data_IF_004484531172
#
_entry.id   IF_004484531172
#
_cell.length_a   1.000
_cell.length_b   1.000
_cell.length_c   1.000
_cell.angle_alpha   90.00
_cell.angle_beta   90.00
_cell.angle_gamma   90.00
#
_symmetry.space_group_name_H-M   'P 1'
#
loop_
_entity.id
_entity.type
_entity.pdbx_description
1 polymer ?
#
# COMPACT_ATOMS: atom_id res chain seq x y z
N UNK A 1 -2.01 19.07 14.17
CA UNK A 1 -0.81 18.55 13.16
C UNK A 1 -1.10 16.55 12.81
N UNK A 2 -1.21 16.40 12.16
CA UNK A 2 -1.63 14.81 12.28
C UNK A 2 -0.46 14.14 12.28
N UNK A 3 0.03 13.35 12.81
CA UNK A 3 1.15 12.47 12.97
C UNK A 3 0.58 10.72 12.58
N UNK A 4 1.61 10.53 11.56
CA UNK A 4 1.97 9.18 10.87
C UNK A 4 3.25 8.44 11.45
N UNK A 5 2.86 7.39 11.90
CA UNK A 5 4.14 6.19 12.07
C UNK A 5 4.31 5.74 10.34
N UNK A 6 5.15 5.70 9.92
CA UNK A 6 5.88 5.13 8.69
C UNK A 6 6.52 3.97 9.34
N UNK A 7 6.34 2.69 9.23
CA UNK A 7 6.97 1.50 9.70
C UNK A 7 8.05 1.17 8.89
N UNK A 8 9.70 1.10 9.85
CA UNK A 8 10.81 1.26 9.23
C UNK A 8 11.52 0.28 9.29
N UNK A 9 10.93 -0.32 8.84
CA UNK A 9 11.49 -2.21 9.08
C UNK A 9 13.14 -2.78 8.15
N UNK A 10 13.47 -1.69 7.63
CA UNK A 10 14.63 -2.13 6.88
C UNK A 10 14.04 -2.20 5.41
N UNK A 11 13.26 -1.85 4.70
CA UNK A 11 13.02 -1.53 3.14
C UNK A 11 11.65 -0.57 2.79
N UNK A 12 11.55 -0.21 2.01
CA UNK A 12 10.89 0.41 1.19
C UNK A 12 11.44 1.99 1.13
N UNK A 13 11.20 2.84 -0.03
CA UNK A 13 11.61 3.95 0.02
C UNK A 13 10.70 4.97 0.57
N UNK A 14 11.03 4.74 2.46
CA UNK A 14 10.70 5.93 3.28
C UNK A 14 10.64 7.02 3.40
N UNK A 15 11.82 7.62 3.02
CA UNK A 15 12.08 8.86 2.79
C UNK A 15 11.35 9.78 2.08
N UNK A 16 10.76 9.31 0.80
CA UNK A 16 9.86 9.68 -0.05
C UNK A 16 8.60 9.82 0.38
N UNK A 17 8.19 8.60 1.04
CA UNK A 17 6.90 8.83 1.66
C UNK A 17 7.14 9.88 3.21
N UNK A 18 7.76 10.19 3.83
CA UNK A 18 7.96 11.02 4.75
C UNK A 18 7.67 12.35 4.09
N UNK A 19 8.74 12.57 3.12
CA UNK A 19 8.66 13.92 2.33
C UNK A 19 7.50 14.08 1.57
N UNK A 20 6.64 13.33 1.22
CA UNK A 20 5.29 13.54 1.08
C UNK A 20 4.45 13.92 1.79
N UNK A 21 4.80 13.43 2.86
CA UNK A 21 3.58 13.89 4.25
C UNK A 21 4.07 14.83 4.97
N UNK A 22 5.04 15.33 4.82
CA UNK A 22 5.60 16.46 5.32
C UNK A 22 5.23 17.78 4.69
N UNK A 23 5.57 17.67 3.41
CA UNK A 23 4.64 18.62 2.51
C UNK A 23 3.14 19.06 2.80
N UNK A 24 2.38 17.93 3.28
CA UNK A 24 0.87 18.42 3.14
C UNK A 24 0.88 18.45 5.01
N UNK A 25 1.90 18.97 5.14
CA UNK A 25 1.80 19.39 7.15
C UNK A 25 1.74 18.06 8.23
N UNK A 26 1.91 17.26 7.82
CA UNK A 26 1.78 15.84 8.78
C UNK A 26 3.40 15.84 9.36
N UNK A 27 2.78 15.52 11.09
CA UNK A 27 4.66 15.44 11.96
C UNK A 27 4.49 13.39 11.06
N UNK A 28 5.61 13.15 10.72
CA UNK A 28 6.14 12.01 10.15
C UNK A 28 6.95 11.32 11.38
N UNK A 29 6.73 10.10 12.42
CA UNK A 29 7.86 9.34 12.77
C UNK A 29 7.95 7.98 12.24
N UNK A 30 9.20 7.87 11.70
CA UNK A 30 9.81 6.44 11.23
C UNK A 30 10.28 5.97 12.68
N UNK A 31 9.64 4.17 12.18
CA UNK A 31 9.90 3.77 13.22
C UNK A 31 9.47 2.56 13.66
N UNK A 32 10.39 1.47 13.86
CA UNK A 32 10.25 0.01 14.18
C UNK A 32 9.80 -0.81 15.23
N UNK A 33 9.49 0.20 16.00
CA UNK A 33 9.20 -0.08 17.62
C UNK A 33 7.36 -0.16 17.46
N UNK A 34 7.20 -1.95 17.78
CA UNK A 34 5.94 -2.25 18.16
C UNK A 34 4.82 -1.10 18.84
N UNK A 35 5.26 -0.52 20.31
CA UNK A 35 4.64 -0.05 21.07
C UNK A 35 4.32 1.90 20.13
N UNK A 36 5.13 2.24 19.78
CA UNK A 36 4.75 3.55 18.57
C UNK A 36 4.19 3.22 17.54
N UNK A 37 3.91 1.86 16.75
CA UNK A 37 2.76 1.81 15.82
C UNK A 37 1.42 1.57 16.80
N UNK A 38 1.52 0.66 17.84
CA UNK A 38 0.32 0.69 18.55
C UNK A 38 -0.52 1.84 18.83
N UNK A 39 0.56 2.64 19.82
CA UNK A 39 0.14 3.93 19.55
C UNK A 39 -0.16 5.10 18.86
N UNK A 40 -0.11 4.95 18.26
CA UNK A 40 0.24 5.71 16.54
C UNK A 40 -1.57 6.49 15.99
N UNK A 41 -1.67 7.45 16.16
CA UNK A 41 -3.07 8.00 15.01
C UNK A 41 -3.44 7.15 13.56
N UNK A 42 -2.58 6.79 13.05
CA UNK A 42 -2.07 6.12 11.75
C UNK A 42 -0.80 6.02 11.53
N UNK A 43 -0.77 4.67 10.66
CA UNK A 43 0.09 3.89 10.28
C UNK A 43 0.12 3.86 8.80
N UNK A 44 1.56 3.94 8.05
CA UNK A 44 1.99 3.69 6.51
C UNK A 44 2.79 2.47 6.40
N UNK A 45 2.35 1.31 6.18
CA UNK A 45 2.97 0.45 5.89
C UNK A 45 3.58 0.79 4.59
N UNK A 46 5.38 0.83 4.29
CA UNK A 46 5.56 0.83 2.87
C UNK A 46 6.40 -0.59 2.60
N UNK A 47 6.68 -0.67 1.72
CA UNK A 47 7.45 -1.33 1.11
C UNK A 47 7.95 -1.43 -0.15
N UNK A 48 9.44 -2.19 -0.49
CA UNK A 48 9.63 -2.21 -2.09
C UNK A 48 10.47 -3.87 -1.67
N UNK A 49 10.69 -4.60 -2.64
CA UNK A 49 11.50 -5.84 -2.73
C UNK A 49 10.92 -6.84 -2.50
N UNK A 50 10.69 -7.78 -1.95
CA UNK A 50 10.43 -9.36 -1.60
C UNK A 50 9.46 -9.22 -0.68
N UNK A 51 8.65 -9.75 -0.94
CA UNK A 51 7.51 -10.36 -0.06
C UNK A 51 8.16 -11.00 1.18
N UNK A 52 8.74 -11.99 1.22
CA UNK A 52 9.56 -13.25 1.83
C UNK A 52 10.60 -12.20 2.95
N UNK A 53 11.62 -11.38 2.28
CA UNK A 53 12.22 -10.28 3.58
C UNK A 53 11.37 -9.80 4.15
N UNK A 54 10.43 -9.16 3.75
CA UNK A 54 9.79 -8.19 4.24
C UNK A 54 8.90 -9.32 5.63
N UNK A 55 7.99 -10.08 5.45
CA UNK A 55 7.24 -10.42 6.57
C UNK A 55 8.76 -10.95 7.34
N UNK A 56 9.61 -11.78 7.04
CA UNK A 56 10.71 -11.94 7.60
C UNK A 56 11.00 -10.59 8.83
N UNK A 57 11.41 -9.66 8.45
CA UNK A 57 11.91 -8.22 9.27
C UNK A 57 10.42 -7.89 9.92
N UNK A 58 9.35 -7.96 9.38
CA UNK A 58 8.14 -7.86 10.28
C UNK A 58 7.79 -8.74 11.29
N UNK A 59 8.38 -9.72 11.51
CA UNK A 59 8.47 -11.06 12.32
C UNK A 59 9.67 -10.71 13.71
N UNK A 60 10.85 -10.54 13.16
CA UNK A 60 12.32 -10.19 14.16
C UNK A 60 11.60 -9.18 14.58
N UNK A 61 11.23 -7.96 14.65
CA UNK A 61 10.78 -7.17 14.97
C UNK A 61 9.73 -6.57 15.91
N UNK A 62 8.84 -8.11 15.75
CA UNK A 62 7.78 -8.17 16.73
C UNK A 62 6.54 -7.17 16.32
N UNK A 63 6.66 -6.69 14.67
CA UNK A 63 5.66 -5.94 13.95
C UNK A 63 4.48 -6.78 13.75
N UNK A 64 3.88 -8.18 13.77
CA UNK A 64 3.24 -8.82 12.83
C UNK A 64 1.99 -8.40 13.92
N UNK A 65 1.96 -8.89 15.16
CA UNK A 65 0.85 -8.40 16.28
C UNK A 65 0.28 -6.90 15.89
N UNK A 66 1.47 -6.26 16.30
CA UNK A 66 0.75 -4.60 16.15
C UNK A 66 0.02 -4.09 15.00
N UNK A 67 0.20 -4.84 13.39
CA UNK A 67 0.05 -4.23 12.56
C UNK A 67 -1.34 -4.98 12.39
N UNK A 68 -1.54 -6.50 12.82
CA UNK A 68 -2.96 -7.07 12.71
C UNK A 68 -3.63 -6.39 13.57
N UNK A 69 -3.55 -5.68 14.44
CA UNK A 69 -4.44 -5.21 15.79
C UNK A 69 -4.84 -3.80 15.32
N UNK A 70 -4.18 -3.16 14.85
CA UNK A 70 -4.35 -1.29 14.58
C UNK A 70 -5.25 -1.63 13.88
N UNK A 71 -6.18 -0.53 15.29
CA UNK A 71 -7.85 -0.57 14.36
C UNK A 71 -8.11 0.82 14.00
N UNK A 72 -6.90 1.96 13.55
CA UNK A 72 -6.99 3.16 13.03
C UNK A 72 -6.45 3.17 11.59
N UNK A 73 -6.49 4.35 11.08
CA UNK A 73 -6.33 4.18 9.73
C UNK A 73 -4.97 3.68 9.35
N UNK A 74 -4.33 2.42 8.38
CA UNK A 74 -3.37 1.85 7.87
C UNK A 74 -3.57 1.90 6.05
N UNK A 75 -2.49 2.34 5.71
CA UNK A 75 -2.28 2.42 4.50
C UNK A 75 -1.19 1.45 4.26
N UNK A 76 -1.12 0.62 3.17
CA UNK A 76 0.07 -0.23 2.46
C UNK A 76 0.54 0.48 1.37
N UNK A 77 1.55 0.58 0.86
CA UNK A 77 2.22 1.11 -0.40
C UNK A 77 2.73 -0.15 -0.81
N UNK A 78 2.61 0.10 -1.86
CA UNK A 78 3.22 -1.06 -3.17
C UNK A 78 3.07 -2.29 -2.45
N UNK A 79 4.48 -3.05 -2.03
CA UNK A 79 4.74 -3.94 -1.49
C UNK A 79 3.67 -4.27 -0.02
N UNK A 80 3.60 -2.82 0.58
CA UNK A 80 2.92 -2.97 1.90
C UNK A 80 1.38 -3.45 1.68
N UNK A 81 0.77 -2.80 0.29
CA UNK A 81 -0.87 -3.14 -0.22
C UNK A 81 -0.42 -4.70 -0.30
N UNK A 82 0.42 -5.29 -0.95
CA UNK A 82 0.27 -6.94 -1.04
C UNK A 82 0.61 -7.60 0.49
N UNK A 83 1.34 -7.31 0.89
CA UNK A 83 1.50 -7.78 2.90
C UNK A 83 -0.27 -7.92 3.05
N UNK A 84 -1.07 -6.87 3.07
CA UNK A 84 -2.27 -7.10 3.77
C UNK A 84 -2.76 -8.13 3.16
N UNK A 85 -2.60 -9.17 2.49
CA UNK A 85 -3.56 -10.27 1.94
C UNK A 85 -2.45 -11.49 2.78
N UNK A 86 -3.57 -12.91 2.50
CA UNK A 86 -3.52 -13.68 2.67
C UNK A 86 -1.45 -14.71 2.45
N UNK A 87 -1.42 -14.20 1.43
CA UNK A 87 -0.50 -15.42 0.93
C UNK A 87 -0.01 -14.60 -0.35
N UNK A 88 1.81 -14.72 -0.32
CA UNK A 88 2.49 -14.14 -1.28
C UNK A 88 2.46 -15.64 -2.45
N UNK A 89 2.52 -16.13 -3.73
CA UNK A 89 3.39 -17.22 -4.63
C UNK A 89 5.22 -16.37 -4.64
N UNK A 90 5.09 -16.01 -4.13
CA UNK A 90 6.98 -15.65 -4.18
C UNK A 90 7.59 -16.38 -3.99
N UNK A 91 8.26 -16.99 -4.13
CA UNK A 91 9.19 -18.30 -4.21
C UNK A 91 8.42 -19.18 -3.84
N UNK A 92 9.15 -20.03 -2.53
CA UNK A 92 7.80 -21.71 -2.57
C UNK A 92 6.67 -21.05 -2.21
N UNK A 93 6.44 -19.61 -1.61
CA UNK A 93 4.71 -18.98 -1.11
C UNK A 93 5.67 -18.63 -0.15
N UNK A 94 4.94 -17.48 0.80
CA UNK A 94 5.06 -16.66 1.99
C UNK A 94 4.02 -16.29 2.77
N UNK A 95 3.69 -17.04 3.84
CA UNK A 95 2.36 -16.53 4.37
C UNK A 95 2.40 -14.53 4.73
N UNK A 96 1.48 -14.12 4.47
CA UNK A 96 1.27 -12.56 4.34
C UNK A 96 0.71 -12.05 6.31
N UNK A 97 0.33 -10.74 6.36
CA UNK A 97 -0.21 -10.88 7.26
C UNK A 97 -1.86 -10.91 7.58
N UNK A 98 -2.34 -11.60 6.47
CA UNK A 98 -3.97 -12.03 6.47
C UNK A 98 -5.11 -11.19 6.96
N UNK A 99 -4.80 -9.43 6.62
CA UNK A 99 -6.07 -9.12 6.92
C UNK A 99 -6.70 -8.67 5.66
N UNK A 100 -6.85 -9.17 4.70
CA UNK A 100 -7.64 -9.07 3.48
C UNK A 100 -7.73 -10.68 2.73
N UNK A 101 -8.67 -11.17 2.79
CA UNK A 101 -8.45 -12.69 1.82
C UNK A 101 -7.64 -12.75 0.88
N UNK A 102 -7.32 -13.52 0.15
CA UNK A 102 -6.85 -13.80 -1.22
C UNK A 102 -5.38 -13.84 -1.17
N UNK A 103 -4.59 -14.33 -2.61
CA UNK A 103 -3.05 -14.27 -2.81
C UNK A 103 -2.69 -13.63 -3.84
N UNK A 104 -1.63 -12.72 -3.19
CA UNK A 104 -0.85 -12.18 -4.37
C UNK A 104 0.05 -13.20 -5.63
N UNK A 105 -0.15 -12.82 -6.56
CA UNK A 105 0.41 -13.79 -7.63
C UNK A 105 1.53 -13.33 -8.46
N UNK A 106 2.38 -13.67 -9.34
CA UNK A 106 3.49 -12.97 -10.04
C UNK A 106 2.33 -12.39 -11.24
N UNK A 107 2.68 -11.15 -11.57
CA UNK A 107 1.76 -10.49 -12.94
C UNK A 107 2.37 -11.32 -14.14
N UNK A 108 1.33 -11.25 -14.56
CA UNK A 108 1.07 -12.10 -16.14
C UNK A 108 0.08 -11.51 -17.19
N UNK A 109 0.72 -10.10 -18.12
CA UNK A 109 0.18 -9.10 -18.85
C UNK A 109 -0.34 -10.31 -19.81
N UNK A 110 -1.04 -9.85 -20.23
CA UNK A 110 -1.67 -10.58 -22.07
C UNK A 110 -0.72 -10.02 -22.47
N UNK A 111 -0.06 -10.48 -23.76
CA UNK A 111 1.00 -10.47 -25.08
C UNK A 111 2.14 -10.00 -24.42
N UNK A 112 3.06 -9.20 -25.20
CA UNK A 112 4.02 -9.33 -24.93
C UNK A 112 4.92 -8.24 -24.19
N UNK A 113 4.11 -7.77 -23.15
CA UNK A 113 4.27 -6.47 -22.15
C UNK A 113 5.32 -6.75 -21.11
N UNK A 114 6.18 -6.06 -20.54
CA UNK A 114 7.62 -6.44 -19.77
C UNK A 114 6.92 -6.34 -18.57
N UNK A 115 7.64 -7.32 -17.52
CA UNK A 115 7.55 -7.25 -16.28
C UNK A 115 8.84 -6.72 -15.65
N UNK A 116 8.73 -6.14 -14.67
CA UNK A 116 7.60 -5.23 -13.79
C UNK A 116 7.06 -4.58 -14.99
N UNK A 117 5.46 -4.39 -14.52
CA UNK A 117 4.51 -3.24 -14.47
C UNK A 117 5.35 -2.17 -14.40
N UNK A 118 5.89 -1.09 -14.95
CA UNK A 118 6.95 -0.15 -14.88
C UNK A 118 6.41 1.33 -15.56
N UNK A 119 6.08 2.17 -14.83
CA UNK A 119 5.37 3.05 -15.76
C UNK A 119 3.90 4.08 -15.29
N UNK A 120 3.63 4.69 -15.68
CA UNK A 120 2.12 5.47 -15.53
C UNK A 120 1.19 4.93 -16.28
N UNK A 121 -0.22 4.24 -15.02
CA UNK A 121 -1.23 3.79 -15.80
C UNK A 121 -2.14 4.60 -14.72
N UNK A 122 -3.45 4.48 -15.60
CA UNK A 122 -4.84 5.44 -15.35
C UNK A 122 -5.50 4.77 -14.16
N UNK A 123 -5.96 5.43 -12.72
CA UNK A 123 -6.96 4.56 -12.30
C UNK A 123 -8.43 4.90 -12.52
N UNK A 124 -8.96 3.53 -12.84
CA UNK A 124 -10.42 3.81 -13.28
C UNK A 124 -11.07 3.42 -11.88
N UNK A 125 -12.11 3.92 -11.30
CA UNK A 125 -12.41 3.90 -10.25
C UNK A 125 -13.92 3.20 -10.07
N UNK A 126 -13.77 2.52 -8.95
CA UNK A 126 -15.14 1.34 -9.28
C UNK A 126 -15.92 1.83 -8.20
N UNK A 127 -15.74 2.53 -7.22
CA UNK A 127 -16.71 2.95 -6.22
C UNK A 127 -16.00 3.99 -5.33
N UNK A 128 -17.28 4.71 -5.20
CA UNK A 128 -16.76 5.86 -3.88
C UNK A 128 -15.95 4.95 -2.36
N UNK A 129 -14.91 5.99 -2.29
CA UNK A 129 -14.25 5.81 -0.99
C UNK A 129 -13.69 7.02 -0.63
N UNK A 130 -13.52 8.08 0.76
CA UNK A 130 -13.22 8.60 1.30
C UNK A 130 -11.76 8.80 0.64
N UNK A 131 -10.59 8.12 0.61
CA UNK A 131 -9.59 7.96 -0.18
C UNK A 131 -9.15 8.46 -1.63
N UNK A 132 -9.74 8.31 -2.24
CA UNK A 132 -10.78 8.65 -3.46
C UNK A 132 -11.29 10.03 -4.31
N UNK A 133 -11.39 10.72 -2.81
CA UNK A 133 -11.96 11.88 -3.02
C UNK A 133 -11.69 13.13 -3.49
N UNK A 134 -11.63 13.72 -4.73
CA UNK A 134 -11.24 14.59 -5.69
C UNK A 134 -10.24 13.98 -6.33
N UNK A 135 -9.78 12.68 -6.45
CA UNK A 135 -9.34 12.17 -7.74
C UNK A 135 -9.88 11.69 -8.78
N UNK A 136 -9.56 12.47 -10.06
CA UNK A 136 -10.30 12.40 -10.74
C UNK A 136 -10.40 10.59 -11.47
N UNK A 137 -11.70 10.32 -12.18
CA UNK A 137 -11.19 9.06 -12.81
C UNK A 137 -10.64 9.39 -14.22
N UNK A 138 -9.21 8.07 -14.36
CA UNK A 138 -8.99 8.14 -15.32
C UNK A 138 -7.40 9.06 -15.01
N UNK A 139 -7.36 9.33 -13.74
CA UNK A 139 -6.12 10.09 -13.37
C UNK A 139 -4.77 8.96 -13.12
N UNK A 140 -3.62 9.40 -13.63
CA UNK A 140 -2.19 8.69 -13.63
C UNK A 140 -1.88 8.25 -12.72
N UNK A 141 -1.30 7.51 -12.34
CA UNK A 141 -0.59 7.25 -11.31
C UNK A 141 1.01 5.81 -11.47
N UNK A 142 2.08 6.34 -10.91
CA UNK A 142 3.38 5.45 -10.59
C UNK A 142 3.01 4.10 -10.14
N UNK A 143 3.68 3.29 -11.15
CA UNK A 143 3.62 1.53 -10.98
C UNK A 143 5.04 1.19 -11.32
N UNK A 144 5.25 0.00 -10.14
CA UNK A 144 6.62 -0.70 -9.94
C UNK A 144 6.37 -1.64 -9.48
N UNK A 145 5.99 -3.16 -9.96
CA UNK A 145 5.75 -3.94 -9.32
C UNK A 145 5.65 -5.36 -10.62
N UNK A 146 6.62 -6.40 -9.80
CA UNK A 146 5.91 -7.49 -10.70
C UNK A 146 5.07 -9.33 -10.00
N UNK A 147 4.57 -8.75 -9.04
CA UNK A 147 3.56 -9.33 -8.42
C UNK A 147 2.09 -8.32 -8.02
N UNK A 148 1.27 -9.25 -8.36
CA UNK A 148 -0.52 -8.13 -8.04
C UNK A 148 -1.53 -9.28 -7.09
N UNK A 149 -1.80 -8.13 -6.67
CA UNK A 149 -3.13 -8.68 -5.13
C UNK A 149 -4.28 -8.94 -6.27
N UNK A 150 -5.09 -10.19 -5.61
CA UNK A 150 -6.15 -10.56 -6.45
C UNK A 150 -7.34 -9.08 -6.36
N UNK A 151 -8.22 -9.12 -7.98
CA UNK A 151 -9.26 -8.55 -7.65
C UNK A 151 -10.40 -9.07 -7.12
N UNK A 152 -11.28 -7.66 -6.14
CA UNK A 152 -12.43 -8.99 -5.70
C UNK A 152 -13.66 -7.52 -4.67
N UNK A 153 -14.03 -7.98 -3.89
CA UNK A 153 -14.90 -7.13 -2.89
C UNK A 153 -13.98 -5.88 -2.32
N UNK A 154 -12.59 -5.73 -2.01
CA UNK A 154 -11.79 -5.09 -1.39
C UNK A 154 -11.45 -3.65 -2.60
N UNK A 155 -11.48 -4.13 -4.06
CA UNK A 155 -10.61 -3.31 -4.77
C UNK A 155 -12.11 -1.83 -4.94
N UNK A 156 -11.21 -1.40 -4.92
CA UNK A 156 -11.99 0.60 -4.99
C UNK A 156 -11.41 1.05 -6.15
N UNK A 157 -10.52 0.69 -7.07
CA UNK A 157 -9.79 1.02 -8.55
C UNK A 157 -8.81 0.37 -8.91
N UNK A 158 -9.14 0.21 -10.06
CA UNK A 158 -7.97 -0.96 -10.51
C UNK A 158 -7.24 -0.10 -12.08
N UNK A 159 -6.36 -0.86 -12.53
CA UNK A 159 -5.25 -0.18 -13.69
C UNK A 159 -5.36 -1.35 -14.65
N UNK A 160 -5.19 -1.41 -15.90
CA UNK A 160 -4.99 -1.88 -16.88
C UNK A 160 -3.43 -2.28 -17.08
N UNK A 161 -3.01 -3.48 -17.05
CA UNK A 161 -1.49 -3.46 -17.92
C UNK A 161 -1.73 -4.83 -18.54
N UNK A 162 -2.31 -4.82 -19.69
CA UNK A 162 -2.89 -6.23 -19.89
C UNK A 162 -3.29 -7.27 -19.31
N UNK A 163 -4.26 -6.95 -18.28
CA UNK A 163 -4.83 -7.45 -17.47
C UNK A 163 -5.18 -6.64 -16.12
N UNK A 164 -6.41 -7.15 -15.31
CA UNK A 164 -6.56 -6.27 -14.32
C UNK A 164 -5.55 -5.88 -13.18
N UNK A 165 -5.27 -5.01 -12.81
CA UNK A 165 -4.47 -4.66 -11.40
C UNK A 165 -5.03 -3.85 -10.73
N UNK A 166 -5.29 -4.41 -9.34
CA UNK A 166 -5.92 -3.81 -7.87
C UNK A 166 -5.57 -3.01 -7.84
N UNK A 167 -5.38 -1.44 -8.17
CA UNK A 167 -4.33 -0.33 -7.87
C UNK A 167 -4.77 0.46 -6.79
N UNK A 168 -5.91 0.20 -5.88
CA UNK A 168 -6.51 0.79 -4.32
C UNK A 168 -7.04 -0.36 -4.07
N UNK A 169 -7.23 -1.18 -3.28
CA UNK A 169 -7.98 -1.51 -1.91
C UNK A 169 -8.48 -1.20 -0.63
N UNK A 170 -9.42 -1.80 0.01
CA UNK A 170 -9.49 -1.20 0.99
C UNK A 170 -10.17 -2.24 1.76
N UNK A 171 -10.37 -3.10 3.40
CA UNK A 171 -10.74 -3.57 4.65
C UNK A 171 -11.14 -3.37 5.56
N UNK A 172 -12.16 -3.01 6.11
CA UNK A 172 -12.32 -1.98 7.31
C UNK A 172 -11.44 -0.81 7.40
N UNK A 173 -10.70 -0.43 8.22
CA UNK A 173 -9.96 0.15 8.23
C UNK A 173 -8.32 0.72 7.90
N UNK A 174 -7.80 -0.38 6.92
CA UNK A 174 -7.20 -0.90 5.90
C UNK A 174 -7.14 -0.31 4.20
N UNK A 175 -6.10 0.07 3.97
CA UNK A 175 -6.18 0.68 2.74
C UNK A 175 -4.79 0.50 2.26
N UNK A 176 -5.11 -0.57 0.95
CA UNK A 176 -3.45 -0.07 -0.12
C UNK A 176 -3.46 0.88 -1.54
N UNK A 177 -2.59 1.03 -1.71
CA UNK A 177 -2.05 1.07 -3.21
C UNK A 177 -1.02 0.95 -3.67
N UNK A 178 -1.07 -0.45 -4.36
CA UNK A 178 -0.60 -1.22 -5.87
C UNK A 178 0.70 0.19 -6.31
N UNK A 179 0.22 1.20 -6.66
CA UNK A 179 1.17 2.30 -7.19
C UNK A 179 1.91 3.21 -5.82
N UNK A 180 2.93 4.22 -6.65
CA UNK A 180 3.43 4.40 -5.63
C UNK A 180 2.79 6.38 -5.09
N UNK A 181 2.01 6.35 -4.28
CA UNK A 181 1.63 7.89 -4.23
C UNK A 181 2.43 8.84 -4.16
N UNK A 182 3.36 8.75 -3.17
CA UNK A 182 4.63 9.48 -3.26
C UNK A 182 5.35 10.11 -4.19
N UNK A 183 5.22 8.89 -5.26
CA UNK A 183 5.14 9.30 -6.66
C UNK A 183 4.52 9.64 -7.36
N UNK A 184 3.46 9.82 -7.27
CA UNK A 184 2.36 9.78 -8.07
C UNK A 184 1.80 11.30 -8.62
N UNK A 185 2.38 12.21 -8.67
CA UNK A 185 2.36 13.91 -8.70
C UNK A 185 0.88 14.35 -8.09
N UNK A 186 0.02 14.85 -8.40
CA UNK A 186 -1.19 15.24 -7.99
C UNK A 186 -1.75 14.26 -7.33
N UNK A 187 -2.32 13.27 -8.11
CA UNK A 187 -3.11 12.00 -8.12
C UNK A 187 -3.10 11.26 -6.67
N UNK A 188 -1.98 11.17 -6.46
CA UNK A 188 -0.92 10.65 -4.88
C UNK A 188 -0.55 11.83 -3.81
N UNK A 189 -0.40 13.07 -4.29
CA UNK A 189 -0.35 14.04 -3.01
C UNK A 189 -2.32 14.70 -2.71
N UNK A 190 -3.19 13.96 -3.42
CA UNK A 190 -4.56 13.99 -3.38
C UNK A 190 -4.63 12.99 -2.18
N UNK A 191 -4.54 11.88 -2.95
CA UNK A 191 -4.85 10.57 -1.81
C UNK A 191 -3.71 10.68 -0.38
N UNK A 192 -2.57 10.82 -0.49
CA UNK A 192 -2.10 11.05 1.15
C UNK A 192 -2.33 12.26 1.43
N UNK A 193 -3.32 12.97 1.04
CA UNK A 193 -4.29 14.05 2.02
C UNK A 193 -5.26 13.53 2.55
N UNK A 194 -5.93 12.72 1.72
CA UNK A 194 -7.16 12.02 2.29
C UNK A 194 -7.43 11.50 3.17
N UNK A 195 -6.10 10.58 3.22
CA UNK A 195 -5.48 9.38 3.83
C UNK A 195 -5.18 9.97 5.50
N UNK A 196 -4.39 11.35 5.64
CA UNK A 196 -4.08 12.29 6.92
C UNK A 196 -5.43 12.74 7.19
N UNK A 197 -7.31 12.79 6.56
CA UNK A 197 -8.12 13.32 6.59
C UNK A 197 -8.91 12.05 7.32
N UNK A 198 -8.61 11.00 7.62
CA UNK A 198 -9.59 9.88 7.99
C UNK A 198 -9.86 9.79 8.98
N UNK A 199 -10.68 9.50 10.06
CA UNK A 199 -11.13 9.49 11.42
C UNK A 199 -10.48 8.14 12.16
N UNK A 200 -10.16 8.59 13.03
CA UNK A 200 -9.08 7.48 14.01
C UNK A 200 -10.16 6.81 15.07
#
# INVERSE_FOLDING_TARGET
>A
MTEVAVIAYGAGNVASVQFALERLGATVRLTDDPAVIAEAERVILPGVGAAGYAMKRLSDLGLIAPIRAFPRPLLGVCLGQQLLFGLSDEGDGVDLLGLIPGAVTRLKPAGDLPVPHMGWSRLMRDRDDPLLEGVADGAYAYFVHGFVCPDGPATLARADYGGVVPAVVRSANRWGCQFHPERSAEAGATILKNFLGLSC
#
